data_IF_417604511012
#
_entry.id   IF_417604511012
#
_cell.length_a   1.000
_cell.length_b   1.000
_cell.length_c   1.000
_cell.angle_alpha   90.00
_cell.angle_beta   90.00
_cell.angle_gamma   90.00
#
_symmetry.space_group_name_H-M   'P 1'
#
loop_
_entity.id
_entity.type
_entity.pdbx_description
1 polymer ?
#
# COMPACT_ATOMS: atom_id res chain seq x y z
N UNK A 1 -2.19 16.30 9.64
CA UNK A 1 -1.92 15.03 9.33
C UNK A 1 -0.70 14.16 9.44
N UNK A 2 -0.91 13.60 10.18
CA UNK A 2 0.56 12.70 10.31
C UNK A 2 1.29 12.01 9.03
N UNK A 3 2.06 11.92 8.97
CA UNK A 3 2.28 11.09 7.66
C UNK A 3 2.82 9.75 7.96
N UNK A 4 3.38 9.08 9.27
CA UNK A 4 3.01 8.07 9.58
C UNK A 4 1.62 7.49 9.98
N UNK A 5 0.31 8.54 10.16
CA UNK A 5 -1.06 8.04 10.21
C UNK A 5 -1.33 7.75 8.93
N UNK A 6 -1.03 7.96 7.72
CA UNK A 6 -1.07 7.91 6.44
C UNK A 6 -0.64 6.54 6.06
N UNK A 7 0.73 6.41 6.54
CA UNK A 7 1.46 5.32 5.97
C UNK A 7 0.58 3.83 6.36
N UNK A 8 0.46 4.19 7.93
CA UNK A 8 -0.48 2.78 8.42
C UNK A 8 -1.52 2.76 7.79
N UNK A 9 -2.10 3.83 7.68
CA UNK A 9 -3.90 3.05 6.66
C UNK A 9 -3.35 2.76 5.36
N UNK A 10 -3.01 3.39 4.61
CA UNK A 10 -2.80 2.53 3.22
C UNK A 10 -2.02 1.08 3.61
N UNK A 11 -1.20 1.10 4.09
CA UNK A 11 -0.68 -0.40 4.50
C UNK A 11 -1.83 -1.38 4.79
N UNK A 12 -2.59 -0.68 5.67
CA UNK A 12 -3.75 -1.71 6.13
C UNK A 12 -4.92 -1.87 5.04
N UNK A 13 -4.90 -0.52 4.36
CA UNK A 13 -6.48 -0.74 3.17
C UNK A 13 -5.88 -2.01 2.14
N UNK A 14 -4.77 -1.67 1.74
CA UNK A 14 -3.88 -2.71 0.99
C UNK A 14 -3.88 -4.26 1.43
N UNK A 15 -3.51 -3.95 2.78
CA UNK A 15 -3.61 -5.65 3.00
C UNK A 15 -4.98 -6.24 3.12
N UNK A 16 -5.84 -5.12 3.18
CA UNK A 16 -7.55 -5.45 3.43
C UNK A 16 -7.80 -6.00 1.89
N UNK A 17 -7.49 -5.41 0.91
CA UNK A 17 -7.66 -5.55 -0.32
C UNK A 17 -7.21 -6.79 -0.61
N UNK A 18 -6.08 -7.10 -0.48
CA UNK A 18 -5.32 -8.53 -0.93
C UNK A 18 -6.26 -9.88 0.06
N UNK A 19 -7.03 -9.23 0.98
CA UNK A 19 -7.80 -10.66 1.87
C UNK A 19 -9.10 -10.43 0.88
N UNK A 20 -9.65 -9.44 0.64
CA UNK A 20 -10.86 -9.52 -0.29
C UNK A 20 -10.37 -10.35 -1.48
N UNK A 21 -9.19 -9.94 -2.37
CA UNK A 21 -8.86 -11.04 -3.38
C UNK A 21 -9.18 -11.90 -2.96
N UNK A 22 -8.41 -12.57 -2.71
CA UNK A 22 -8.40 -14.24 -2.21
C UNK A 22 -9.67 -14.61 -1.99
N UNK A 23 -10.39 -13.74 -1.53
CA UNK A 23 -11.93 -14.90 -1.10
C UNK A 23 -12.78 -14.34 -2.32
N UNK A 24 -12.19 -13.43 -3.20
CA UNK A 24 -13.10 -13.39 -4.80
C UNK A 24 -11.99 -14.48 -5.40
N UNK A 25 -11.32 -14.48 -5.10
CA UNK A 25 -10.54 -15.89 -5.98
C UNK A 25 -10.89 -17.15 -5.77
N UNK A 26 -11.52 -17.64 -4.51
CA UNK A 26 -12.07 -18.77 -4.23
C UNK A 26 -13.04 -18.92 -5.09
N UNK A 27 -13.95 -17.72 -5.65
CA UNK A 27 -15.07 -18.32 -6.32
C UNK A 27 -15.01 -17.82 -8.07
N UNK A 28 -13.78 -17.12 -8.08
CA UNK A 28 -13.57 -16.32 -9.51
C UNK A 28 -12.29 -17.28 -9.93
N UNK A 29 -12.59 -17.84 -10.49
CA UNK A 29 -11.17 -18.97 -10.90
C UNK A 29 -10.61 -18.98 -12.41
N UNK A 30 -11.77 -18.35 -13.54
CA UNK A 30 -11.83 -18.55 -14.91
C UNK A 30 -10.08 -17.35 -15.21
N UNK A 31 -9.74 -17.36 -16.42
CA UNK A 31 -8.42 -16.68 -16.98
C UNK A 31 -9.01 -14.99 -17.12
N UNK A 32 -9.86 -14.41 -16.34
CA UNK A 32 -10.34 -13.00 -16.50
C UNK A 32 -9.83 -12.85 -15.24
N UNK A 33 -9.88 -13.24 -14.31
CA UNK A 33 -9.60 -13.40 -12.76
C UNK A 33 -8.09 -13.52 -12.83
N UNK A 34 -6.97 -14.53 -13.42
CA UNK A 34 -5.47 -14.35 -13.29
C UNK A 34 -5.44 -13.31 -14.59
N UNK A 35 -6.20 -12.47 -15.76
CA UNK A 35 -5.42 -11.21 -16.19
C UNK A 35 -5.81 -9.63 -15.21
N UNK A 36 -6.85 -10.05 -14.44
CA UNK A 36 -7.34 -9.16 -13.29
C UNK A 36 -6.19 -8.86 -12.61
N UNK A 37 -5.56 -10.05 -11.62
CA UNK A 37 -4.61 -9.98 -10.96
C UNK A 37 -3.48 -9.32 -11.20
N UNK A 38 -2.90 -9.76 -12.73
CA UNK A 38 -1.91 -9.16 -13.26
C UNK A 38 -1.41 -8.29 -13.62
N UNK A 39 -3.13 -7.79 -14.43
CA UNK A 39 -3.31 -6.19 -14.74
C UNK A 39 -3.19 -4.87 -13.95
N UNK A 40 -3.81 -5.40 -12.61
CA UNK A 40 -4.19 -4.20 -12.05
C UNK A 40 -3.61 -4.74 -10.50
N UNK A 41 -3.62 -5.79 -9.92
CA UNK A 41 -3.79 -6.25 -8.26
C UNK A 41 -1.90 -6.01 -8.39
N UNK A 42 -0.92 -6.37 -9.09
CA UNK A 42 0.43 -6.75 -8.83
C UNK A 42 0.85 -5.01 -8.80
N UNK A 43 0.62 -4.47 -9.81
CA UNK A 43 0.97 -2.81 -9.66
C UNK A 43 0.48 -2.32 -9.06
N UNK A 44 -0.93 -2.21 -8.47
CA UNK A 44 -1.21 -1.38 -7.46
C UNK A 44 -0.52 -1.89 -6.43
N UNK A 45 -0.13 -2.94 -5.60
CA UNK A 45 0.61 -3.72 -4.48
C UNK A 45 1.72 -2.99 -4.62
N UNK A 46 2.31 -3.28 -5.63
CA UNK A 46 3.74 -2.35 -5.86
C UNK A 46 3.85 -0.72 -5.85
N UNK A 47 3.00 -0.44 -6.57
CA UNK A 47 2.93 1.14 -6.04
C UNK A 47 2.19 1.83 -4.59
N UNK A 48 1.62 0.96 -3.83
CA UNK A 48 1.21 0.99 -2.76
C UNK A 48 2.30 0.83 -1.83
N UNK A 49 3.10 -0.28 -2.25
CA UNK A 49 4.26 -0.55 -1.02
C UNK A 49 5.34 0.50 -1.29
N UNK A 50 6.01 0.65 -2.70
CA UNK A 50 6.78 1.84 -2.62
C UNK A 50 6.13 3.42 -2.34
N UNK A 51 5.05 3.59 -2.15
CA UNK A 51 4.33 4.59 -1.73
C UNK A 51 4.37 5.03 -0.31
N UNK A 52 4.07 3.47 0.60
CA UNK A 52 4.34 3.42 1.94
C UNK A 52 5.69 3.49 2.55
N UNK A 53 6.81 3.25 1.72
CA UNK A 53 8.31 3.48 1.92
C UNK A 53 8.44 4.88 2.06
N UNK A 54 8.45 5.36 0.83
CA UNK A 54 8.28 6.83 0.64
C UNK A 54 8.05 7.99 1.63
N UNK A 55 6.97 7.20 2.04
CA UNK A 55 6.07 8.26 3.28
C UNK A 55 6.94 8.41 4.53
N UNK A 56 7.34 7.04 4.65
CA UNK A 56 8.01 6.51 5.91
C UNK A 56 9.46 7.53 5.82
N UNK A 57 10.09 7.56 4.43
CA UNK A 57 11.47 8.20 4.32
C UNK A 57 11.26 9.98 4.47
N UNK A 58 10.09 10.12 3.93
CA UNK A 58 9.49 11.68 4.05
C UNK A 58 9.57 11.70 5.55
N UNK A 59 9.21 10.84 6.85
CA UNK A 59 9.05 11.32 7.84
C UNK A 59 10.35 11.45 8.98
N UNK A 60 10.98 10.43 8.22
CA UNK A 60 12.34 10.50 8.69
C UNK A 60 13.06 11.72 8.37
N UNK A 61 13.06 12.42 7.36
CA UNK A 61 13.53 13.52 6.61
C UNK A 61 12.98 15.00 7.97
N UNK A 62 11.54 14.62 7.81
CA UNK A 62 10.85 16.20 8.54
C UNK A 62 11.27 16.16 10.01
N UNK A 63 11.32 14.45 10.98
CA UNK A 63 11.58 15.15 12.01
C UNK A 63 12.58 15.12 12.42
N UNK A 64 13.48 14.69 11.46
CA UNK A 64 14.78 15.08 12.07
C UNK A 64 15.01 16.50 11.98
N UNK A 65 14.31 17.40 10.35
CA UNK A 65 14.37 18.93 10.36
C UNK A 65 13.78 19.57 11.91
N UNK A 66 12.51 19.32 11.85
CA UNK A 66 12.06 19.63 13.04
C UNK A 66 13.31 19.49 14.35
N UNK A 67 14.15 18.56 14.38
CA UNK A 67 14.83 18.42 15.69
C UNK A 67 15.75 19.04 15.45
N UNK A 68 16.58 19.36 14.12
CA UNK A 68 17.81 20.71 14.13
C UNK A 68 16.98 21.63 14.04
N UNK A 69 16.07 22.04 14.15
CA UNK A 69 15.42 23.43 14.46
C UNK A 69 14.91 23.79 15.92
N UNK A 70 15.07 22.79 16.77
CA UNK A 70 14.37 23.27 17.93
C UNK A 70 15.81 23.45 18.87
#
# INVERSE_FOLDING_TARGET
MNLNSTRTRLTALTKQLAIRWQETRGHWQDTKATEFEKRYLEELFSRANTAAASIEDLDKVLTKLRRDCE
#
